data_IF_736590379652
#
_entry.id   IF_736590379652
#
_cell.length_a   1.000
_cell.length_b   1.000
_cell.length_c   1.000
_cell.angle_alpha   90.00
_cell.angle_beta   90.00
_cell.angle_gamma   90.00
#
_symmetry.space_group_name_H-M   'P 1'
#
loop_
_entity.id
_entity.type
_entity.pdbx_description
1 polymer ?
#
# COMPACT_ATOMS: atom_id res chain seq x y z
N UNK A 1 -31.43 -9.54 14.51
CA UNK A 1 -32.78 -9.88 14.05
C UNK A 1 -34.38 -9.36 14.26
N UNK A 2 -34.44 -7.97 13.80
CA UNK A 2 -35.51 -7.35 13.68
C UNK A 2 -37.03 -8.40 14.05
N UNK A 3 -37.83 -8.84 15.39
CA UNK A 3 -39.04 -9.67 15.32
C UNK A 3 -39.64 -8.52 14.85
N UNK A 4 -40.41 -9.24 13.90
CA UNK A 4 -41.07 -8.26 12.97
C UNK A 4 -42.96 -8.55 14.09
N UNK A 5 -43.11 -7.17 14.54
CA UNK A 5 -44.60 -7.31 15.33
C UNK A 5 -45.59 -6.92 14.48
N UNK A 6 -46.31 -7.70 14.08
CA UNK A 6 -47.34 -7.52 13.40
C UNK A 6 -48.43 -6.73 14.14
N UNK A 7 -49.57 -5.81 13.47
CA UNK A 7 -49.84 -4.72 14.25
C UNK A 7 -51.52 -5.40 14.84
N UNK A 8 -51.62 -6.61 13.53
CA UNK A 8 -52.66 -7.47 13.41
C UNK A 8 -53.02 -7.87 14.77
N UNK A 9 -51.86 -8.21 15.96
CA UNK A 9 -52.29 -8.62 17.28
C UNK A 9 -52.53 -7.63 18.68
N UNK A 10 -52.14 -6.52 18.42
CA UNK A 10 -52.31 -5.57 19.67
C UNK A 10 -53.82 -5.16 19.78
N UNK A 11 -54.50 -5.27 21.03
CA UNK A 11 -55.83 -4.78 21.70
C UNK A 11 -55.68 -3.42 20.92
N UNK A 12 -56.87 -3.18 20.55
CA UNK A 12 -57.50 -2.07 19.87
C UNK A 12 -57.99 -1.20 20.79
N UNK A 13 -56.90 -1.46 21.98
CA UNK A 13 -57.51 -0.54 23.25
C UNK A 13 -57.22 1.09 22.80
N UNK A 14 -58.06 2.00 22.48
CA UNK A 14 -57.53 3.47 21.90
C UNK A 14 -57.13 4.49 23.36
N UNK A 15 -56.98 3.62 24.32
CA UNK A 15 -56.55 4.57 25.61
C UNK A 15 -55.15 4.84 25.69
N UNK A 16 -54.97 6.45 25.92
CA UNK A 16 -53.29 6.95 25.63
C UNK A 16 -52.73 6.50 27.15
N UNK A 17 -51.59 5.52 27.37
CA UNK A 17 -51.60 4.98 28.48
C UNK A 17 -51.09 6.36 29.21
N UNK A 18 -51.25 6.19 30.84
CA UNK A 18 -51.58 7.11 31.92
C UNK A 18 -50.10 7.61 31.89
N UNK A 19 -49.53 9.41 31.77
CA UNK A 19 -47.80 9.54 32.37
C UNK A 19 -47.43 8.41 33.26
N UNK A 20 -47.74 7.43 33.99
CA UNK A 20 -47.22 6.39 35.31
C UNK A 20 -47.16 5.06 34.86
N UNK A 21 -47.95 5.47 33.88
CA UNK A 21 -48.01 3.52 32.98
C UNK A 21 -46.54 4.06 32.22
N UNK A 22 -46.40 4.82 31.14
CA UNK A 22 -45.04 5.59 30.47
C UNK A 22 -43.79 5.72 31.72
N UNK A 23 -44.21 5.80 32.50
CA UNK A 23 -43.03 6.15 33.68
C UNK A 23 -42.38 4.63 34.03
N UNK A 24 -43.55 4.25 34.36
CA UNK A 24 -43.12 2.43 35.07
C UNK A 24 -42.59 1.53 33.84
N UNK A 25 -43.03 2.13 32.61
CA UNK A 25 -42.57 0.74 31.61
C UNK A 25 -41.34 1.45 31.42
N UNK A 26 -40.77 3.05 31.08
CA UNK A 26 -39.19 3.08 30.92
C UNK A 26 -38.54 2.68 31.68
N UNK A 27 -38.80 2.88 32.99
CA UNK A 27 -38.20 2.41 34.47
C UNK A 27 -37.81 0.88 34.11
N UNK A 28 -38.97 -0.14 33.94
CA UNK A 28 -38.80 -1.37 33.87
C UNK A 28 -37.68 -1.99 32.51
N UNK A 29 -37.88 -0.67 31.10
CA UNK A 29 -37.07 -1.25 29.94
C UNK A 29 -35.70 0.15 29.88
N UNK A 30 -35.42 0.29 31.10
CA UNK A 30 -33.96 1.40 30.87
C UNK A 30 -33.06 0.64 30.47
N UNK A 31 -33.02 -0.54 30.66
CA UNK A 31 -31.34 -1.18 29.77
C UNK A 31 -31.82 -1.21 28.27
N UNK A 32 -32.98 -1.12 27.91
CA UNK A 32 -32.99 -1.35 26.27
C UNK A 32 -32.87 0.08 25.58
N UNK A 33 -33.18 1.07 26.72
CA UNK A 33 -32.42 2.54 26.20
C UNK A 33 -31.13 2.99 26.41
N UNK A 34 -30.37 2.06 27.37
CA UNK A 34 -28.57 2.28 27.21
C UNK A 34 -28.43 2.22 25.66
N UNK A 35 -27.51 3.04 25.27
CA UNK A 35 -26.72 3.25 24.21
C UNK A 35 -25.07 3.43 24.95
N UNK A 36 -24.34 2.74 24.70
CA UNK A 36 -22.68 2.82 24.46
C UNK A 36 -22.58 4.31 24.79
N UNK A 37 -21.25 5.13 24.83
CA UNK A 37 -21.06 6.12 24.63
C UNK A 37 -20.48 6.41 23.73
N UNK A 38 -21.33 7.24 22.62
CA UNK A 38 -21.13 7.73 21.53
C UNK A 38 -20.38 9.09 21.43
N UNK A 39 -18.99 9.07 20.70
CA UNK A 39 -18.29 10.39 20.38
C UNK A 39 -18.07 10.73 18.78
N UNK A 40 -18.90 12.02 18.35
CA UNK A 40 -18.42 12.27 17.26
C UNK A 40 -16.78 12.68 17.14
N UNK A 41 -16.46 12.22 15.80
CA UNK A 41 -14.52 13.07 16.07
C UNK A 41 -14.30 13.02 14.65
N UNK A 42 -13.78 14.44 14.75
CA UNK A 42 -13.06 14.68 13.23
C UNK A 42 -11.59 14.48 13.78
N UNK A 43 -11.34 14.10 12.40
CA UNK A 43 -9.26 14.20 12.16
C UNK A 43 -9.25 15.22 11.06
N UNK A 44 -7.63 15.21 11.01
CA UNK A 44 -7.00 15.20 9.52
C UNK A 44 -6.33 14.38 9.43
N UNK A 45 -6.04 13.97 7.89
CA UNK A 45 -4.83 13.20 7.88
C UNK A 45 -3.70 13.47 6.71
N UNK A 46 -2.63 12.91 6.80
CA UNK A 46 -1.49 13.45 6.30
C UNK A 46 -0.87 12.08 5.11
N UNK A 47 -1.39 12.00 4.07
CA UNK A 47 -0.52 10.81 3.18
C UNK A 47 0.89 10.47 3.12
N UNK A 48 1.37 9.73 3.90
CA UNK A 48 3.23 9.01 3.56
C UNK A 48 3.14 8.89 2.42
N UNK A 49 3.59 10.20 1.41
CA UNK A 49 3.71 9.62 0.43
C UNK A 49 5.17 10.33 0.01
N UNK A 50 5.87 9.62 -1.12
CA UNK A 50 7.23 10.34 -2.01
C UNK A 50 6.72 11.11 -2.55
N UNK A 51 7.79 12.61 -1.78
CA UNK A 51 8.32 13.99 -2.60
C UNK A 51 8.51 13.79 -3.99
N UNK A 52 8.32 15.12 -4.82
CA UNK A 52 8.76 14.87 -5.91
C UNK A 52 10.76 14.89 -5.82
N UNK A 53 11.14 15.16 -4.87
CA UNK A 53 12.30 14.91 -4.84
C UNK A 53 12.98 13.66 -4.51
N UNK A 54 12.18 12.97 -3.83
CA UNK A 54 12.51 11.26 -3.61
C UNK A 54 12.28 10.65 -4.81
N UNK A 55 11.52 11.04 -5.81
CA UNK A 55 11.11 10.86 -6.93
C UNK A 55 12.48 10.57 -7.70
N UNK A 56 12.85 12.22 -7.82
CA UNK A 56 14.37 12.79 -8.84
C UNK A 56 15.80 11.58 -7.87
N UNK A 57 16.20 11.25 -6.61
CA UNK A 57 16.78 11.13 -5.96
C UNK A 57 16.80 9.45 -6.50
N UNK A 58 15.64 8.97 -6.43
CA UNK A 58 15.52 7.37 -7.01
C UNK A 58 15.94 7.02 -8.18
N UNK A 59 15.43 8.11 -8.99
CA UNK A 59 15.81 8.24 -10.54
C UNK A 59 17.67 8.25 -10.73
N UNK A 60 18.57 8.93 -9.69
CA UNK A 60 19.67 8.81 -9.79
C UNK A 60 20.56 7.51 -9.42
N UNK A 61 19.92 7.63 -8.28
CA UNK A 61 20.42 5.84 -7.62
C UNK A 61 19.92 5.08 -9.14
N UNK A 62 18.99 4.75 -9.89
CA UNK A 62 18.45 3.80 -10.68
C UNK A 62 19.76 4.18 -12.32
N UNK A 63 20.15 5.25 -11.86
CA UNK A 63 20.90 5.39 -12.96
C UNK A 63 22.51 4.86 -12.89
N UNK A 64 22.91 5.41 -11.86
CA UNK A 64 24.13 4.92 -11.08
C UNK A 64 23.98 3.74 -11.05
N UNK A 65 23.28 2.64 -10.55
CA UNK A 65 23.31 1.08 -10.51
C UNK A 65 23.34 0.71 -11.96
N UNK A 66 22.22 1.49 -12.74
CA UNK A 66 23.03 0.79 -14.17
C UNK A 66 24.27 1.17 -15.53
N UNK A 67 24.61 1.85 -14.73
CA UNK A 67 25.62 2.84 -15.12
C UNK A 67 27.32 1.43 -14.76
N UNK A 68 26.99 1.67 -13.25
CA UNK A 68 28.05 0.19 -12.97
C UNK A 68 27.59 -0.70 -13.41
N UNK A 69 26.72 -1.65 -13.18
CA UNK A 69 26.17 -3.08 -13.95
C UNK A 69 26.48 -3.12 -15.11
N UNK A 70 26.91 -1.55 -16.11
CA UNK A 70 26.96 -2.04 -17.75
C UNK A 70 28.59 -2.21 -17.79
N UNK A 71 29.51 -1.33 -16.53
CA UNK A 71 30.34 -1.03 -16.62
C UNK A 71 31.25 -2.20 -15.96
N UNK A 72 30.32 -3.32 -16.08
CA UNK A 72 30.79 -4.85 -15.62
C UNK A 72 31.28 -5.30 -14.07
N UNK A 73 30.34 -3.93 -13.44
CA UNK A 73 30.08 -4.23 -11.46
C UNK A 73 29.26 -5.56 -11.73
N UNK A 74 29.52 -6.66 -10.73
CA UNK A 74 28.59 -7.68 -9.90
C UNK A 74 27.49 -7.32 -9.80
N UNK A 75 26.52 -7.79 -11.09
CA UNK A 75 25.43 -7.52 -10.59
C UNK A 75 24.48 -8.19 -9.33
N UNK A 76 25.10 -9.05 -9.11
CA UNK A 76 25.09 -10.13 -7.91
C UNK A 76 25.21 -9.27 -6.50
N UNK A 77 25.90 -8.80 -6.36
CA UNK A 77 26.81 -7.41 -5.31
C UNK A 77 25.46 -6.21 -5.57
N UNK A 78 25.44 -5.55 -6.53
CA UNK A 78 24.63 -4.56 -6.74
C UNK A 78 23.21 -5.14 -6.06
N UNK A 79 22.62 -6.30 -6.95
CA UNK A 79 21.27 -7.32 -6.25
C UNK A 79 21.27 -7.03 -4.70
N UNK A 80 22.64 -7.55 -4.13
CA UNK A 80 22.41 -7.66 -2.58
C UNK A 80 22.78 -6.26 -1.61
N UNK A 81 23.23 -5.79 -2.48
CA UNK A 81 23.16 -4.09 -1.90
C UNK A 81 22.00 -3.22 -1.96
N UNK A 82 21.42 -3.06 -2.96
CA UNK A 82 20.14 -2.12 -3.21
C UNK A 82 18.49 -2.63 -3.69
N UNK A 83 18.90 -3.83 -3.83
CA UNK A 83 17.34 -4.42 -3.70
C UNK A 83 16.86 -4.75 -2.47
N UNK A 84 15.31 -4.07 -2.93
CA UNK A 84 14.11 -3.62 -1.98
C UNK A 84 13.06 -5.09 -2.54
N UNK A 85 14.01 -5.87 -2.75
CA UNK A 85 12.33 -7.45 -3.04
C UNK A 85 13.56 -8.57 -2.09
N UNK A 86 12.34 -8.33 -0.91
CA UNK A 86 12.67 -9.83 -0.02
C UNK A 86 12.79 -11.08 -0.77
N UNK A 87 12.68 -11.61 -1.47
CA UNK A 87 12.95 -12.68 -2.68
C UNK A 87 14.36 -12.89 -3.29
N UNK A 88 14.55 -12.02 -3.32
CA UNK A 88 15.94 -11.91 -3.85
C UNK A 88 17.38 -11.49 -3.04
N UNK A 89 16.75 -10.91 -2.10
CA UNK A 89 17.27 -10.15 -0.77
C UNK A 89 18.48 -11.62 -0.55
N UNK A 90 19.95 -11.15 -0.19
CA UNK A 90 21.01 -12.32 -0.46
C UNK A 90 21.44 -13.46 -1.25
N UNK A 91 20.51 -13.43 -2.54
CA UNK A 91 20.64 -13.92 -3.99
C UNK A 91 21.41 -13.53 -5.06
N UNK A 92 21.44 -12.48 -4.91
CA UNK A 92 22.48 -11.58 -5.89
C UNK A 92 21.00 -11.10 -7.36
N UNK A 93 19.65 -11.30 -6.22
CA UNK A 93 18.51 -11.19 -6.96
C UNK A 93 18.70 -12.08 -8.30
N UNK A 94 18.67 -13.20 -8.01
CA UNK A 94 18.47 -14.63 -8.82
C UNK A 94 17.14 -14.61 -8.85
N UNK A 95 15.77 -14.62 -9.96
CA UNK A 95 14.74 -15.51 -10.00
C UNK A 95 14.69 -16.74 -10.57
N UNK A 96 15.61 -17.39 -10.73
CA UNK A 96 15.75 -18.47 -11.75
C UNK A 96 15.15 -18.58 -12.94
N UNK A 97 15.12 -19.24 -13.61
CA UNK A 97 14.02 -19.73 -14.88
C UNK A 97 12.78 -19.43 -14.55
N UNK A 98 12.13 -18.59 -15.26
CA UNK A 98 10.61 -18.14 -15.10
C UNK A 98 10.05 -17.94 -16.62
N UNK A 99 8.38 -18.68 -16.86
CA UNK A 99 8.15 -19.00 -18.11
C UNK A 99 6.89 -17.34 -18.24
N UNK A 100 6.10 -17.31 -19.16
CA UNK A 100 5.20 -16.41 -19.09
C UNK A 100 3.95 -16.79 -18.37
N UNK A 101 3.39 -15.67 -17.97
CA UNK A 101 2.26 -15.44 -16.42
C UNK A 101 2.77 -15.86 -15.52
N UNK A 102 4.12 -15.85 -15.22
CA UNK A 102 4.80 -16.20 -13.89
C UNK A 102 5.21 -14.50 -13.34
N UNK A 103 5.33 -13.71 -14.01
CA UNK A 103 6.19 -12.30 -13.68
C UNK A 103 4.64 -11.23 -13.63
N UNK A 104 4.69 -10.17 -13.01
CA UNK A 104 4.24 -9.02 -13.22
C UNK A 104 4.10 -8.66 -14.78
N UNK A 105 2.87 -8.20 -15.69
CA UNK A 105 3.47 -7.91 -16.68
C UNK A 105 4.23 -7.34 -17.79
N UNK A 106 4.55 -5.90 -17.03
CA UNK A 106 6.09 -4.93 -17.78
C UNK A 106 6.96 -5.80 -17.89
N UNK A 107 7.22 -6.19 -16.31
CA UNK A 107 8.69 -7.16 -16.38
C UNK A 107 8.90 -8.35 -17.23
N UNK A 108 7.62 -8.64 -17.36
CA UNK A 108 7.63 -9.90 -17.87
C UNK A 108 8.25 -9.70 -19.98
N UNK A 109 7.14 -8.67 -20.33
CA UNK A 109 7.01 -8.27 -21.70
C UNK A 109 8.71 -7.72 -21.87
N UNK A 110 9.21 -6.72 -21.14
CA UNK A 110 10.35 -6.64 -20.86
C UNK A 110 11.56 -7.77 -20.97
N UNK A 111 11.39 -8.38 -20.37
CA UNK A 111 12.54 -9.65 -19.78
C UNK A 111 12.48 -10.80 -21.68
N UNK A 112 11.21 -11.05 -21.55
CA UNK A 112 11.21 -11.87 -22.62
C UNK A 112 11.51 -11.20 -24.30
N UNK A 113 11.57 -9.96 -23.94
CA UNK A 113 11.90 -8.69 -25.42
C UNK A 113 13.23 -8.78 -25.68
N UNK A 114 13.78 -8.75 -24.41
CA UNK A 114 15.07 -8.47 -24.51
C UNK A 114 16.61 -9.26 -24.94
N UNK A 115 17.47 -9.23 -25.53
CA UNK A 115 18.40 -9.97 -25.80
C UNK A 115 19.02 -10.94 -24.43
N UNK A 116 19.70 -12.37 -24.45
CA UNK A 116 19.92 -12.72 -23.88
C UNK A 116 21.27 -11.58 -23.33
N UNK A 117 21.93 -11.98 -21.73
CA UNK A 117 23.22 -11.21 -21.70
C UNK A 117 22.95 -9.73 -21.33
N UNK A 118 21.79 -9.40 -21.58
CA UNK A 118 21.62 -7.64 -21.73
C UNK A 118 21.22 -7.24 -20.59
N UNK A 119 21.10 -6.78 -19.87
CA UNK A 119 20.88 -5.80 -18.65
C UNK A 119 19.59 -4.69 -19.26
N UNK A 120 18.38 -4.49 -18.46
CA UNK A 120 17.66 -4.03 -19.23
C UNK A 120 17.01 -3.02 -17.92
N UNK A 121 16.21 -1.66 -18.29
CA UNK A 121 15.58 -1.08 -17.28
C UNK A 121 15.75 0.58 -17.39
N UNK A 122 15.00 1.64 -16.33
CA UNK A 122 14.06 1.18 -15.14
C UNK A 122 12.69 0.79 -16.03
N UNK A 123 12.40 -0.70 -15.70
CA UNK A 123 10.95 -1.37 -16.02
C UNK A 123 9.76 -1.11 -14.22
N UNK A 124 8.73 0.36 -14.60
CA UNK A 124 8.08 0.50 -13.95
C UNK A 124 7.08 -0.83 -14.14
N UNK A 125 6.62 -0.88 -12.58
CA UNK A 125 5.59 -1.59 -12.09
C UNK A 125 4.52 -1.19 -10.89
N UNK A 126 3.38 -2.08 -10.42
CA UNK A 126 3.02 -1.47 -9.42
C UNK A 126 3.74 -1.54 -8.04
N UNK A 127 5.52 -2.46 -8.38
CA UNK A 127 6.33 -2.46 -7.06
C UNK A 127 7.06 -1.88 -6.80
N UNK A 128 7.25 -0.93 -7.96
CA UNK A 128 8.78 0.13 -8.05
C UNK A 128 9.51 0.18 -9.48
N UNK A 129 10.44 0.33 -9.62
CA UNK A 129 11.47 0.23 -10.96
C UNK A 129 12.15 -1.15 -10.76
N UNK A 130 12.42 -1.78 -11.77
CA UNK A 130 13.33 -3.04 -11.65
C UNK A 130 14.21 -2.86 -12.92
N UNK A 131 15.59 -3.10 -12.49
CA UNK A 131 16.63 -2.97 -13.45
C UNK A 131 17.05 -4.93 -13.38
N UNK A 132 16.96 -5.69 -14.95
CA UNK A 132 16.45 -6.67 -14.85
C UNK A 132 18.10 -7.32 -15.49
N UNK A 133 18.86 -7.94 -14.90
CA UNK A 133 19.60 -9.02 -16.11
C UNK A 133 19.20 -10.33 -16.45
N UNK A 134 18.97 -10.18 -18.07
CA UNK A 134 18.87 -11.49 -18.46
C UNK A 134 19.83 -12.11 -18.83
N UNK A 135 20.09 -13.29 -17.67
CA UNK A 135 21.22 -13.93 -17.96
C UNK A 135 21.76 -15.02 -19.30
N UNK A 136 19.99 -15.82 -19.28
CA UNK A 136 20.26 -16.91 -20.64
C UNK A 136 18.17 -17.29 -20.56
N UNK A 137 18.18 -17.55 -21.71
CA UNK A 137 16.67 -18.02 -22.69
C UNK A 137 17.05 -19.32 -23.13
N UNK A 138 16.06 -20.18 -23.04
CA UNK A 138 15.76 -21.77 -23.70
C UNK A 138 14.14 -21.49 -23.84
N UNK A 139 14.12 -22.86 -25.03
CA UNK A 139 12.56 -23.26 -24.57
C UNK A 139 12.83 -24.74 -24.44
N UNK A 140 11.56 -25.15 -23.41
CA UNK A 140 11.33 -26.30 -23.22
C UNK A 140 10.09 -26.69 -23.25
N UNK A 141 9.79 -27.82 -23.87
CA UNK A 141 8.56 -28.40 -24.02
C UNK A 141 8.08 -27.37 -25.22
N UNK A 142 8.13 -26.33 -26.15
CA UNK A 142 7.86 -25.44 -27.04
C UNK A 142 7.06 -24.34 -25.99
N UNK A 143 7.30 -24.46 -24.88
CA UNK A 143 7.82 -22.48 -23.94
C UNK A 143 8.82 -22.18 -23.75
N UNK A 144 9.04 -21.03 -23.97
CA UNK A 144 10.21 -19.99 -23.53
C UNK A 144 9.93 -19.63 -22.40
N UNK A 145 11.42 -20.12 -21.78
CA UNK A 145 11.95 -19.29 -20.56
C UNK A 145 12.93 -18.37 -20.41
N UNK A 146 12.53 -17.60 -19.23
CA UNK A 146 14.00 -16.68 -19.23
C UNK A 146 14.57 -17.02 -18.27
N UNK A 147 16.08 -16.76 -17.75
CA UNK A 147 16.95 -17.12 -16.61
C UNK A 147 17.17 -15.38 -16.50
N UNK A 148 16.88 -14.98 -15.55
CA UNK A 148 17.22 -13.34 -14.72
C UNK A 148 17.59 -13.46 -13.57
N UNK A 149 18.10 -12.40 -13.30
CA UNK A 149 18.21 -11.58 -11.83
C UNK A 149 17.44 -10.40 -12.09
N UNK A 150 17.23 -9.78 -10.41
CA UNK A 150 16.48 -8.30 -11.02
C UNK A 150 16.83 -7.52 -9.96
N UNK A 151 16.84 -6.37 -9.47
CA UNK A 151 16.95 -4.94 -8.95
C UNK A 151 15.85 -4.39 -8.27
N UNK A 152 14.81 -4.43 -7.56
CA UNK A 152 14.02 -3.54 -7.31
C UNK A 152 13.88 -2.75 -6.21
N UNK A 153 13.59 -1.22 -7.36
CA UNK A 153 13.88 -0.41 -6.34
C UNK A 153 12.45 0.66 -6.36
N UNK A 154 12.06 0.80 -4.57
CA UNK A 154 10.66 1.37 -4.41
C UNK A 154 11.20 2.75 -4.38
N UNK A 155 9.86 3.39 -4.49
CA UNK A 155 9.94 5.10 -4.38
C UNK A 155 9.18 5.30 -3.46
N UNK A 156 9.81 5.33 -2.21
CA UNK A 156 9.65 5.63 -0.65
C UNK A 156 9.90 7.08 -0.02
N UNK A 157 9.00 7.33 0.78
CA UNK A 157 8.87 8.85 1.44
C UNK A 157 10.60 8.65 2.33
N UNK A 158 11.44 9.39 1.62
CA UNK A 158 12.62 9.96 2.95
C UNK A 158 12.23 10.30 4.37
N UNK A 159 13.38 10.26 4.91
CA UNK A 159 13.34 10.58 6.26
C UNK A 159 13.13 12.26 6.23
N UNK A 160 13.48 12.72 5.88
CA UNK A 160 13.55 14.60 4.84
C UNK A 160 11.92 14.39 5.00
N UNK A 161 11.38 13.87 3.94
CA UNK A 161 9.91 14.08 3.23
C UNK A 161 9.21 13.56 4.47
N UNK A 162 9.31 12.72 5.26
CA UNK A 162 8.37 12.06 6.88
C UNK A 162 8.49 13.41 7.71
N UNK A 163 10.06 13.93 8.21
CA UNK A 163 10.07 15.11 9.06
C UNK A 163 9.41 16.51 8.48
N UNK A 164 9.11 16.90 7.29
CA UNK A 164 8.40 17.67 6.73
C UNK A 164 7.27 17.84 6.89
N UNK A 165 6.59 16.44 6.77
CA UNK A 165 5.09 16.04 7.41
C UNK A 165 4.62 15.75 8.58
N UNK A 166 5.74 15.57 9.21
CA UNK A 166 5.81 15.64 11.09
C UNK A 166 5.16 17.51 11.15
N UNK A 167 6.78 17.83 10.85
CA UNK A 167 6.33 19.70 11.12
C UNK A 167 4.72 19.79 10.40
N UNK A 168 4.40 20.20 9.14
CA UNK A 168 3.53 20.56 8.89
C UNK A 168 1.98 19.68 9.78
N UNK A 169 2.07 18.87 10.05
CA UNK A 169 0.87 18.37 11.21
C UNK A 169 0.76 18.80 12.32
N UNK A 170 2.65 19.25 13.09
CA UNK A 170 2.56 19.99 14.16
C UNK A 170 1.89 21.24 14.18
N UNK A 171 2.27 22.13 13.19
CA UNK A 171 2.11 23.44 12.98
C UNK A 171 0.59 23.45 12.85
N UNK A 172 0.36 22.70 11.96
CA UNK A 172 -1.39 22.63 12.06
C UNK A 172 -1.71 22.19 13.25
N UNK A 173 -1.34 21.79 14.65
CA UNK A 173 -2.22 21.19 15.50
C UNK A 173 -1.75 21.94 16.57
N UNK A 174 -1.23 23.19 16.44
CA UNK A 174 -0.61 24.32 17.13
C UNK A 174 -1.85 25.52 16.68
N UNK A 175 -1.99 25.84 15.22
CA UNK A 175 -2.89 26.91 14.53
C UNK A 175 -3.90 26.31 14.89
N UNK A 176 -4.47 25.35 14.89
CA UNK A 176 -6.18 24.55 15.44
C UNK A 176 -6.45 24.65 16.86
N UNK A 177 -5.14 24.81 17.51
CA UNK A 177 -5.59 25.03 18.89
C UNK A 177 -5.86 26.46 19.34
N UNK A 178 -5.00 27.85 18.45
CA UNK A 178 -4.94 29.01 19.20
C UNK A 178 -6.17 29.46 18.60
N UNK A 179 -6.56 29.37 17.18
CA UNK A 179 -7.65 29.87 16.30
C UNK A 179 -8.97 29.52 16.88
N UNK A 180 -9.31 28.50 17.49
CA UNK A 180 -10.38 28.18 18.25
C UNK A 180 -11.41 27.02 16.52
N UNK A 181 -10.86 26.39 15.93
CA UNK A 181 -11.26 26.03 15.01
C UNK A 181 -12.06 24.63 15.09
N UNK A 182 -13.52 25.23 15.15
CA UNK A 182 -14.55 23.62 15.39
C UNK A 182 -14.43 23.45 13.72
N UNK A 183 -14.27 22.29 13.59
CA UNK A 183 -14.39 21.01 12.80
C UNK A 183 -15.95 20.79 12.63
#
# INVERSE_FOLDING_TARGET
>A
DAIPVTYDKAPQDKTEPSETELTDEYQASLDDFKHDELRNVSFVSWKKAPSAQDSINNGYLISDIMERANSGESFADLANEYTQDPSGQDKGGDLGWFGKGQMVKPFEEAAFKAKKGSIIGPIKSRFGSHIINVRDKRSEDGKEQVLASHILIKVEASPTTLSDLRRTATLFSYDAQDSGFTF
#
